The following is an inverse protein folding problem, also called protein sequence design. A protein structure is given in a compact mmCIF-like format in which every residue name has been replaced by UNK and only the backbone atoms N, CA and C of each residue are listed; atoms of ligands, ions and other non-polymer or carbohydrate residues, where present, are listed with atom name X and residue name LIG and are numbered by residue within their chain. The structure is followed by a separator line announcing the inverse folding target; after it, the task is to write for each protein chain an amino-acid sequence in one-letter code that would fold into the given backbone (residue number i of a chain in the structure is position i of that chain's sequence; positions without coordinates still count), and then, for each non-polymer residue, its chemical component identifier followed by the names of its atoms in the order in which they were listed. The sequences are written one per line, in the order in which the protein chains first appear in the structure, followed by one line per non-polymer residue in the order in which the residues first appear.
data_IF_354490789715
#
_entry.id   IF_354490789715
#
_cell.length_a   1.000
_cell.length_b   1.000
_cell.length_c   1.000
_cell.angle_alpha   90.00
_cell.angle_beta   90.00
_cell.angle_gamma   90.00
#
_symmetry.space_group_name_H-M   'P 1'
#
loop_
_entity.id
_entity.type
_entity.pdbx_description
1 polymer ?
#
# COMPACT_ATOMS: atom_id res chain seq x y z
N UNK A 1 14.73 3.25 21.15
CA UNK A 1 13.89 1.92 19.92
C UNK A 1 14.65 2.22 18.49
N UNK A 2 13.38 3.10 18.07
CA UNK A 2 13.64 3.72 16.86
C UNK A 2 15.04 3.77 15.97
N UNK A 3 16.08 4.07 17.20
CA UNK A 3 17.62 4.26 16.65
C UNK A 3 18.20 2.88 16.60
N UNK A 4 17.70 1.96 17.13
CA UNK A 4 18.12 0.20 17.07
C UNK A 4 17.52 -0.15 16.01
N UNK A 5 16.10 -0.39 15.85
CA UNK A 5 14.99 -0.69 14.63
C UNK A 5 16.31 0.00 13.51
N UNK A 6 16.33 1.17 13.26
CA UNK A 6 17.25 1.99 12.42
C UNK A 6 18.12 1.30 11.59
N UNK A 7 19.50 1.16 12.58
CA UNK A 7 20.44 0.04 12.57
C UNK A 7 20.65 -1.07 12.29
N UNK A 8 19.54 -1.97 12.54
CA UNK A 8 19.59 -3.30 12.16
C UNK A 8 19.74 -4.03 13.55
N UNK A 9 20.56 -3.73 14.48
CA UNK A 9 21.05 -4.76 15.66
C UNK A 9 19.85 -5.14 16.27
N UNK A 10 18.88 -5.19 16.46
CA UNK A 10 17.83 -5.34 17.22
C UNK A 10 16.98 -6.93 16.77
N UNK A 11 17.28 -8.21 17.81
CA UNK A 11 16.27 -9.19 17.62
C UNK A 11 15.31 -9.49 18.44
N UNK A 12 14.21 -9.53 18.12
CA UNK A 12 13.01 -9.65 18.99
C UNK A 12 13.04 -10.65 19.44
N UNK A 13 12.25 -11.05 20.89
CA UNK A 13 11.70 -12.25 21.50
C UNK A 13 10.58 -12.09 21.00
N UNK A 14 10.29 -13.89 20.61
CA UNK A 14 8.53 -13.59 19.89
C UNK A 14 7.63 -13.83 20.53
N UNK A 15 7.12 -12.93 21.53
CA UNK A 15 6.01 -12.65 22.51
C UNK A 15 5.30 -10.89 23.03
N UNK A 16 6.73 -10.19 22.51
CA UNK A 16 7.08 -8.77 22.52
C UNK A 16 6.11 -8.03 22.12
N UNK A 17 4.90 -7.22 22.23
CA UNK A 17 4.05 -6.57 20.83
C UNK A 17 5.11 -5.05 20.56
N UNK A 18 5.77 -4.68 21.38
CA UNK A 18 6.77 -3.82 21.65
C UNK A 18 7.61 -4.06 19.90
N UNK A 19 8.48 -5.46 20.01
CA UNK A 19 9.30 -6.27 19.16
C UNK A 19 8.68 -6.14 17.47
N UNK A 20 7.52 -6.93 17.92
CA UNK A 20 6.58 -6.40 16.58
C UNK A 20 6.14 -5.42 15.69
N UNK A 21 6.02 -4.38 16.90
CA UNK A 21 5.78 -2.76 16.42
C UNK A 21 6.56 -1.97 16.01
N UNK A 22 7.71 -2.43 16.48
CA UNK A 22 9.93 -2.49 16.03
C UNK A 22 9.71 -3.11 14.66
N UNK A 23 9.22 -3.82 14.02
CA UNK A 23 9.78 -5.03 12.70
C UNK A 23 9.06 -4.29 11.96
N UNK A 24 7.26 -3.68 12.54
CA UNK A 24 6.73 -2.95 11.46
C UNK A 24 7.12 -1.83 10.73
N UNK A 25 7.60 -0.76 11.59
CA UNK A 25 8.30 0.63 11.70
C UNK A 25 9.34 0.22 10.81
N UNK A 26 10.19 -0.68 11.30
CA UNK A 26 11.30 -0.75 9.93
C UNK A 26 11.21 -0.89 8.52
N UNK A 27 9.93 -2.36 8.76
CA UNK A 27 9.65 -2.49 7.38
C UNK A 27 8.84 -1.66 7.05
N UNK A 28 8.06 -1.05 7.19
CA UNK A 28 7.15 0.47 6.45
C UNK A 28 8.50 1.67 6.31
N UNK A 29 9.71 1.17 6.88
CA UNK A 29 10.94 2.79 6.19
C UNK A 29 11.64 1.89 5.18
N UNK A 30 11.85 0.75 4.94
CA UNK A 30 12.21 -0.21 4.23
C UNK A 30 11.89 0.06 2.72
N UNK A 31 10.55 -0.59 2.94
CA UNK A 31 9.52 -0.11 1.55
C UNK A 31 9.31 1.12 1.09
N UNK A 32 9.24 2.14 2.62
CA UNK A 32 9.78 4.13 1.69
C UNK A 32 10.58 4.36 1.14
N UNK A 33 11.53 3.33 1.41
CA UNK A 33 12.85 3.82 0.76
C UNK A 33 13.13 3.20 -0.86
N UNK A 34 12.56 2.03 -0.99
CA UNK A 34 12.46 1.54 -2.52
C UNK A 34 11.18 2.62 -3.12
N UNK A 35 9.93 2.81 -2.68
CA UNK A 35 8.94 3.90 -3.02
C UNK A 35 9.31 4.90 -3.65
N UNK A 36 10.53 5.72 -2.60
CA UNK A 36 11.25 6.61 -2.86
C UNK A 36 11.92 6.68 -4.51
N UNK A 37 12.97 5.37 -4.42
CA UNK A 37 13.19 5.01 -5.90
C UNK A 37 12.20 4.83 -7.05
N UNK A 38 11.00 4.63 -7.03
CA UNK A 38 10.46 4.55 -8.05
C UNK A 38 9.59 5.80 -8.21
N UNK A 39 9.70 6.69 -7.24
CA UNK A 39 8.85 8.16 -7.22
C UNK A 39 10.43 8.91 -8.02
N UNK A 40 11.47 8.38 -8.03
CA UNK A 40 12.52 8.95 -8.69
C UNK A 40 12.43 8.78 -9.94
N UNK A 41 12.17 7.46 -10.60
CA UNK A 41 12.24 7.32 -11.78
C UNK A 41 10.98 7.86 -12.51
N UNK A 42 9.89 8.11 -11.79
CA UNK A 42 8.55 8.92 -12.22
C UNK A 42 9.21 9.88 -12.71
N UNK A 43 9.47 10.94 -11.60
CA UNK A 43 10.10 12.35 -11.87
C UNK A 43 11.32 12.53 -12.75
N UNK A 44 11.50 11.58 -13.20
CA UNK A 44 12.54 11.40 -14.72
C UNK A 44 12.01 10.94 -15.70
N UNK A 45 10.48 10.96 -15.93
CA UNK A 45 9.80 10.41 -17.07
C UNK A 45 9.55 9.13 -17.04
N UNK A 46 9.29 8.72 -16.25
CA UNK A 46 8.69 7.06 -16.72
C UNK A 46 7.35 6.87 -16.06
N UNK A 47 6.54 6.42 -16.95
CA UNK A 47 5.07 6.04 -16.60
C UNK A 47 4.47 5.22 -14.88
N UNK A 48 3.72 6.79 -14.26
CA UNK A 48 3.71 6.05 -13.30
C UNK A 48 2.89 4.55 -13.16
N UNK A 49 2.00 4.34 -13.86
CA UNK A 49 1.66 3.14 -13.77
C UNK A 49 2.12 2.00 -14.09
N UNK A 50 3.28 1.89 -15.03
CA UNK A 50 4.31 1.27 -15.14
C UNK A 50 5.12 1.02 -14.32
N UNK A 51 5.73 1.39 -13.60
CA UNK A 51 6.89 1.86 -12.71
C UNK A 51 6.37 0.94 -10.94
N UNK A 52 4.88 1.64 -10.52
CA UNK A 52 4.16 1.30 -9.62
C UNK A 52 3.94 -0.34 -10.20
N UNK A 53 3.45 -0.66 -11.21
CA UNK A 53 3.42 -2.39 -11.62
C UNK A 53 4.59 -3.00 -11.35
N UNK A 54 5.75 -2.63 -12.02
CA UNK A 54 7.19 -3.15 -11.75
C UNK A 54 7.51 -3.39 -9.99
N UNK A 55 7.36 -2.14 -9.47
CA UNK A 55 8.13 -2.32 -8.59
C UNK A 55 7.25 -2.22 -7.04
N UNK A 56 5.63 -2.64 -6.86
CA UNK A 56 5.32 -2.74 -5.69
C UNK A 56 5.30 -4.43 -4.99
N UNK A 57 5.85 -5.08 -5.70
CA UNK A 57 6.04 -6.37 -5.48
C UNK A 57 7.34 -6.42 -4.37
N UNK A 58 8.40 -5.22 -5.12
CA UNK A 58 9.74 -4.72 -4.06
C UNK A 58 9.20 -3.99 -2.85
N UNK A 59 8.48 -3.28 -2.98
CA UNK A 59 7.79 -3.03 -1.90
C UNK A 59 7.23 -3.33 -0.40
N UNK A 60 6.43 -4.36 -1.15
CA UNK A 60 5.50 -5.70 -0.65
C UNK A 60 6.88 -6.36 0.56
N UNK A 61 8.12 -6.82 -0.53
CA UNK A 61 8.88 -7.66 -0.42
C UNK A 61 9.71 -6.77 1.04
N UNK A 62 10.23 -5.14 0.69
CA UNK A 62 10.82 -4.58 1.65
C UNK A 62 9.91 -4.29 2.90
N UNK A 63 8.98 -3.95 2.92
CA UNK A 63 8.02 -4.15 3.98
C UNK A 63 7.76 -5.25 4.77
N UNK A 64 8.10 -6.66 4.70
CA UNK A 64 8.15 -7.83 5.26
C UNK A 64 9.24 -8.54 5.80
N UNK A 65 10.18 -8.01 5.14
CA UNK A 65 11.58 -8.42 5.01
C UNK A 65 12.36 -8.45 6.64
N UNK A 66 12.12 -7.49 7.28
CA UNK A 66 12.27 -7.57 8.51
C UNK A 66 11.82 -8.83 9.66
N UNK A 67 10.70 -9.15 9.48
CA UNK A 67 10.01 -10.52 10.10
C UNK A 67 10.69 -12.06 9.30
N UNK A 68 10.76 -11.56 7.84
CA UNK A 68 11.80 -12.98 7.36
C UNK A 68 13.27 -12.73 8.14
N UNK A 69 13.97 -11.70 8.13
CA UNK A 69 15.05 -12.15 8.88
C UNK A 69 15.26 -12.57 10.52
N UNK A 70 14.10 -12.52 11.35
CA UNK A 70 14.18 -12.81 12.07
C UNK A 70 13.44 -14.11 12.69
N UNK A 71 12.92 -15.15 11.48
CA UNK A 71 12.62 -16.34 11.23
C UNK A 71 10.55 -16.41 11.74
N UNK A 72 10.05 -15.42 11.43
CA UNK A 72 8.63 -15.56 11.68
C UNK A 72 8.10 -15.48 10.37
N UNK A 73 8.55 -15.32 9.05
CA UNK A 73 7.87 -15.41 7.64
C UNK A 73 9.34 -16.07 6.81
N UNK A 74 8.79 -16.83 6.08
CA UNK A 74 9.78 -17.32 4.97
C UNK A 74 9.63 -15.99 4.08
N UNK A 75 10.65 -16.18 3.51
CA UNK A 75 11.00 -15.18 2.03
C UNK A 75 9.68 -15.70 1.05
N UNK A 76 9.60 -16.87 0.98
CA UNK A 76 8.40 -17.65 0.10
C UNK A 76 7.14 -17.14 0.18
N UNK A 77 6.56 -16.81 1.16
CA UNK A 77 5.19 -15.88 1.55
C UNK A 77 5.10 -14.89 1.05
N UNK A 78 6.59 -13.70 0.57
CA UNK A 78 6.33 -12.71 0.49
C UNK A 78 6.38 -12.71 -1.51
N UNK A 79 6.32 -13.77 -2.11
CA UNK A 79 6.25 -14.48 -3.30
C UNK A 79 4.67 -14.04 -3.54
N UNK A 80 4.32 -13.23 -4.97
CA UNK A 80 2.91 -13.25 -6.07
C UNK A 80 2.43 -12.26 -4.98
N UNK A 81 1.21 -12.86 -5.08
CA UNK A 81 -0.23 -12.33 -4.54
C UNK A 81 -0.96 -13.28 -3.88
N UNK A 82 -1.55 -13.30 -2.83
CA UNK A 82 -2.19 -14.10 -1.47
C UNK A 82 -2.91 -15.62 -2.34
N UNK A 83 -2.56 -16.64 -1.82
CA UNK A 83 -3.49 -17.86 -2.28
C UNK A 83 -4.66 -18.27 -1.57
N UNK A 84 -4.90 -17.56 -0.41
CA UNK A 84 -6.09 -17.88 0.30
C UNK A 84 -7.07 -16.51 0.56
N UNK A 85 -8.27 -16.71 1.13
CA UNK A 85 -9.25 -15.81 1.11
C UNK A 85 -8.88 -14.96 2.53
N UNK A 86 -9.27 -13.42 2.30
CA UNK A 86 -9.21 -12.86 3.66
C UNK A 86 -10.09 -12.00 3.78
N UNK A 87 -10.47 -11.81 4.72
CA UNK A 87 -11.47 -10.83 5.27
C UNK A 87 -10.92 -9.36 5.93
N UNK A 88 -11.95 -7.91 5.52
CA UNK A 88 -11.53 -6.62 6.19
C UNK A 88 -12.16 -7.02 7.63
N UNK A 89 -11.26 -6.69 8.40
CA UNK A 89 -11.87 -6.04 10.40
C UNK A 89 -12.72 -5.26 10.36
N UNK A 90 -13.84 -5.53 10.22
CA UNK A 90 -14.94 -4.20 10.30
C UNK A 90 -15.63 -4.06 9.20
N UNK A 91 -15.18 -4.21 8.00
CA UNK A 91 -15.82 -3.98 7.17
C UNK A 91 -16.68 -4.89 6.37
N UNK A 92 -17.78 -4.66 5.63
CA UNK A 92 -18.81 -5.23 4.85
C UNK A 92 -18.15 -5.84 3.36
N UNK A 93 -16.80 -5.20 2.95
CA UNK A 93 -16.63 -5.25 2.12
C UNK A 93 -15.95 -6.78 1.75
N UNK A 94 -16.02 -7.74 1.29
CA UNK A 94 -15.42 -8.90 0.89
C UNK A 94 -14.55 -8.89 -0.13
N UNK A 95 -13.59 -8.44 -0.07
CA UNK A 95 -12.20 -8.54 -1.22
C UNK A 95 -12.26 -10.24 -2.00
N UNK A 96 -11.76 -9.47 -3.38
CA UNK A 96 -11.82 -10.63 -4.60
C UNK A 96 -11.20 -12.06 -4.04
N UNK A 97 -12.14 -13.10 -4.69
CA UNK A 97 -10.88 -14.01 -4.53
C UNK A 97 -9.60 -14.53 -4.90
N UNK A 98 -8.90 -15.20 -4.19
CA UNK A 98 -7.10 -14.84 -5.30
C UNK A 98 -7.18 -15.45 -6.39
N UNK A 99 -7.96 -16.09 -7.22
CA UNK A 99 -8.18 -16.01 -8.85
C UNK A 99 -8.24 -15.12 -9.55
N UNK A 100 -9.03 -14.21 -9.30
CA UNK A 100 -9.92 -12.97 -9.64
C UNK A 100 -8.68 -11.75 -9.21
N UNK A 101 -7.89 -11.71 -7.91
CA UNK A 101 -7.13 -11.12 -7.51
C UNK A 101 -5.81 -11.04 -8.65
N UNK A 102 -5.58 -12.33 -9.36
CA UNK A 102 -4.37 -12.48 -10.49
C UNK A 102 -4.88 -11.36 -12.28
N UNK A 103 -6.36 -11.64 -12.15
CA UNK A 103 -6.65 -11.06 -13.53
C UNK A 103 -7.11 -10.00 -12.94
N UNK A 104 -7.34 -9.15 -11.65
CA UNK A 104 -7.58 -7.35 -11.27
C UNK A 104 -6.39 -6.57 -11.71
N UNK A 105 -5.38 -7.16 -10.70
CA UNK A 105 -4.55 -6.13 -10.93
C UNK A 105 -3.36 -5.72 -12.29
N UNK A 106 -3.33 -6.93 -13.16
CA UNK A 106 -2.89 -6.52 -14.42
C UNK A 106 -3.52 -5.35 -14.82
N UNK A 107 -5.43 -5.63 -14.89
CA UNK A 107 -5.86 -4.45 -15.39
C UNK A 107 -5.72 -3.20 -14.77
N UNK A 108 -6.16 -3.62 -13.48
CA UNK A 108 -6.02 -2.22 -12.74
C UNK A 108 -4.84 -1.07 -12.70
N UNK A 109 -3.34 -1.83 -12.84
CA UNK A 109 -1.79 -1.33 -13.78
C UNK A 109 -2.04 -0.15 -15.18
N UNK A 110 -2.79 -1.10 -16.03
CA UNK A 110 -3.26 -1.30 -17.40
C UNK A 110 -4.08 0.30 -17.49
N UNK A 111 -4.87 0.48 -16.68
CA UNK A 111 -5.94 1.55 -16.23
C UNK A 111 -5.07 2.94 -15.87
N UNK A 112 -4.30 2.39 -15.10
CA UNK A 112 -3.65 3.69 -14.53
C UNK A 112 -2.38 3.97 -15.28
N UNK A 113 -1.81 3.35 -15.98
CA UNK A 113 -0.59 3.54 -17.21
C UNK A 113 -1.47 4.64 -17.69
N UNK A 114 -2.96 4.37 -18.39
CA UNK A 114 -3.39 5.15 -19.06
C UNK A 114 -4.40 6.43 -18.83
N UNK A 115 -4.55 6.36 -17.48
CA UNK A 115 -5.31 7.13 -16.86
C UNK A 115 -4.38 8.60 -16.98
N UNK A 116 -4.46 9.75 -17.97
CA UNK A 116 -3.85 11.33 -17.81
C UNK A 116 -3.61 11.73 -16.91
N UNK A 117 -4.87 12.03 -15.69
CA UNK A 117 -5.27 12.67 -14.63
C UNK A 117 -4.45 11.85 -13.17
N UNK A 118 -3.21 12.49 -12.93
CA UNK A 118 -2.65 12.29 -11.58
C UNK A 118 -3.38 12.23 -10.35
N UNK A 119 -4.36 13.15 -10.20
CA UNK A 119 -4.87 13.29 -9.19
C UNK A 119 -6.30 12.09 -8.91
N UNK A 120 -6.98 11.68 -10.52
CA UNK A 120 -7.64 10.10 -11.15
C UNK A 120 -7.03 8.98 -10.60
N UNK A 121 -5.65 9.23 -11.33
CA UNK A 121 -4.77 8.21 -10.59
C UNK A 121 -4.65 7.44 -9.16
N UNK A 122 -4.20 8.49 -8.77
CA UNK A 122 -4.27 8.49 -7.22
C UNK A 122 -5.20 8.35 -6.08
N UNK A 123 -6.40 9.03 -6.38
CA UNK A 123 -7.74 8.48 -6.22
C UNK A 123 -8.21 6.64 -6.58
N UNK A 124 -7.82 6.51 -7.65
CA UNK A 124 -8.59 5.55 -8.19
C UNK A 124 -7.42 4.35 -7.85
N UNK A 125 -6.13 4.42 -8.28
CA UNK A 125 -5.28 3.95 -7.76
C UNK A 125 -5.43 2.96 -6.52
N UNK A 126 -5.23 3.78 -5.09
CA UNK A 126 -5.72 3.49 -3.58
C UNK A 126 -6.35 2.72 -3.78
N UNK A 127 -7.49 3.49 -4.15
CA UNK A 127 -9.41 2.84 -3.87
C UNK A 127 -8.90 1.41 -4.50
N UNK A 128 -9.17 1.00 -5.45
CA UNK A 128 -8.95 0.17 -6.65
C UNK A 128 -7.89 -0.97 -6.13
N UNK A 129 -7.03 -0.58 -5.39
CA UNK A 129 -5.67 -1.48 -4.83
C UNK A 129 -6.02 -2.31 -3.36
N UNK A 130 -6.57 -1.21 -2.44
CA UNK A 130 -6.73 -1.56 -1.33
C UNK A 130 -8.86 -2.33 -1.41
N UNK A 131 -9.43 -2.20 -2.85
CA UNK A 131 -10.25 -2.95 -3.38
C UNK A 131 -9.93 -4.29 -3.33
N UNK A 132 -9.02 -4.67 -4.14
CA UNK A 132 -8.89 -5.76 -4.69
C UNK A 132 -7.96 -7.00 -3.68
N UNK A 133 -7.57 -5.98 -2.94
CA UNK A 133 -6.46 -6.58 -1.23
C UNK A 133 -6.00 -7.80 -1.71
N UNK A 134 -4.63 -7.74 -2.37
CA UNK A 134 -4.41 -8.51 -3.25
C UNK A 134 -3.25 -9.52 -2.33
N UNK A 135 -2.74 -8.80 -1.10
CA UNK A 135 -1.72 -9.63 -0.21
C UNK A 135 -2.58 -9.69 1.14
N UNK A 136 -2.02 -11.06 1.75
CA UNK A 136 -2.55 -11.63 2.96
C UNK A 136 -2.64 -10.19 3.94
N UNK A 137 -2.01 -9.65 4.32
CA UNK A 137 -1.73 -8.49 4.96
C UNK A 137 -0.73 -7.52 4.51
N UNK A 138 -1.00 -5.90 4.88
CA UNK A 138 -0.37 -4.59 4.52
C UNK A 138 -0.87 -4.11 3.64
N UNK A 139 -1.79 -4.49 2.96
CA UNK A 139 -2.66 -3.76 1.64
C UNK A 139 -3.17 -2.21 1.76
N UNK A 140 -3.34 -2.08 3.22
CA UNK A 140 -3.72 -0.46 3.22
C UNK A 140 -2.31 0.26 3.34
N UNK A 141 -1.12 -0.21 3.58
CA UNK A 141 0.21 0.54 3.41
C UNK A 141 0.44 0.56 2.34
N UNK A 142 0.59 -0.82 1.80
CA UNK A 142 0.76 -0.09 0.12
C UNK A 142 -0.25 0.33 -0.63
N UNK A 143 -1.73 0.86 -0.52
CA UNK A 143 -2.46 1.60 -1.21
C UNK A 143 -1.98 2.78 -1.20
N UNK A 144 -1.30 3.26 0.35
CA UNK A 144 -0.65 4.38 0.33
C UNK A 144 0.37 4.44 -0.17
N UNK A 145 0.98 3.56 -0.68
CA UNK A 145 2.22 3.81 -1.23
C UNK A 145 2.14 4.04 -2.89
N UNK A 146 0.93 3.31 -3.74
CA UNK A 146 0.50 3.48 -4.61
C UNK A 146 0.08 4.84 -4.77
N UNK A 147 -1.01 5.45 -3.87
CA UNK A 147 -1.43 6.77 -4.20
C UNK A 147 -0.31 8.01 -3.50
N UNK A 148 0.57 7.85 -3.06
CA UNK A 148 2.14 8.80 -3.40
C UNK A 148 2.66 8.77 -4.42
N UNK A 149 2.81 7.81 -5.23
CA UNK A 149 3.76 7.30 -6.08
C UNK A 149 3.17 7.92 -7.62
N UNK A 150 1.20 7.94 -7.63
CA UNK A 150 0.77 8.65 -8.41
C UNK A 150 0.43 9.91 -8.24
N UNK A 151 0.47 10.78 -7.04
CA UNK A 151 0.84 12.08 -6.59
C UNK A 151 1.64 12.58 -7.07
N UNK A 152 2.65 11.99 -6.88
CA UNK A 152 3.78 12.57 -7.25
C UNK A 152 4.52 12.56 -8.33
N UNK A 153 3.47 11.79 -9.68
CA UNK A 153 3.72 11.63 -11.05
C UNK A 153 2.84 12.89 -11.38
N UNK A 154 2.35 13.88 -10.64
CA UNK A 154 1.70 15.15 -10.75
C UNK A 154 2.43 16.61 -10.48
N UNK A 155 3.06 15.99 -9.23
CA UNK A 155 4.27 17.55 -8.80
C UNK A 155 3.30 17.59 -7.44
N UNK A 156 2.24 16.81 -6.90
CA UNK A 156 1.92 16.85 -5.36
C UNK A 156 2.60 16.01 -4.35
N UNK A 157 2.76 16.95 -3.47
CA UNK A 157 3.52 16.38 -2.25
C UNK A 157 3.37 15.48 -1.40
N UNK A 158 4.23 14.17 -1.14
CA UNK A 158 3.91 13.00 -0.73
C UNK A 158 2.45 13.55 0.85
N UNK A 159 1.22 12.48 1.02
CA UNK A 159 0.55 13.10 1.50
C UNK A 159 0.43 11.95 2.46
N UNK A 160 0.35 12.29 3.63
CA UNK A 160 -0.29 11.16 4.77
C UNK A 160 -1.79 11.31 5.18
N UNK A 161 -2.75 10.66 5.93
CA UNK A 161 -3.55 10.48 6.13
C UNK A 161 -3.75 10.28 8.09
N UNK A 162 -4.16 11.60 8.66
CA UNK A 162 -3.58 11.56 9.74
C UNK A 162 -4.21 10.64 10.89
N UNK A 163 -3.67 10.13 12.07
CA UNK A 163 -4.56 9.64 12.77
C UNK A 163 -6.02 10.09 13.47
N UNK A 164 -6.06 11.30 13.84
CA UNK A 164 -7.08 12.13 14.02
C UNK A 164 -8.20 11.84 12.83
N UNK A 165 -7.72 11.50 11.26
CA UNK A 165 -8.62 12.10 10.54
C UNK A 165 -9.24 9.98 9.72
N UNK A 166 -8.32 9.26 10.85
CA UNK A 166 -8.04 7.84 10.32
C UNK A 166 -9.86 6.94 10.11
N UNK A 167 -10.69 7.19 11.03
CA UNK A 167 -12.23 7.27 10.88
C UNK A 167 -12.96 7.40 9.94
N UNK A 168 -12.81 9.24 9.84
CA UNK A 168 -13.03 9.20 8.57
C UNK A 168 -13.20 8.97 6.94
N UNK A 169 -11.19 8.89 7.08
CA UNK A 169 -10.82 7.98 5.84
C UNK A 169 -11.03 6.43 6.01
N UNK A 170 -11.48 5.95 6.62
CA UNK A 170 -12.06 4.54 6.48
C UNK A 170 -13.01 4.15 6.79
N UNK A 171 -14.88 5.10 7.15
CA UNK A 171 -15.78 5.49 6.93
C UNK A 171 -15.92 5.69 5.28
N UNK A 172 -15.41 6.23 4.62
CA UNK A 172 -15.20 7.31 2.88
C UNK A 172 -14.72 5.91 2.37
N UNK A 173 -14.17 4.87 2.58
CA UNK A 173 -13.56 3.74 2.01
C UNK A 173 -14.37 2.60 1.47
N UNK A 174 -15.21 2.17 3.07
CA UNK A 174 -16.26 1.32 3.28
C UNK A 174 -17.25 1.84 2.52
N UNK A 175 -18.01 3.14 2.07
CA UNK A 175 -19.23 3.59 1.56
C UNK A 175 -18.89 3.45 0.27
N UNK A 176 -17.31 3.62 -0.16
CA UNK A 176 -17.16 3.03 -2.01
C UNK A 176 -17.18 2.00 -2.07
N UNK A 177 -16.65 1.01 -1.06
CA UNK A 177 -16.40 -0.26 -1.23
C UNK A 177 -17.80 -1.03 -1.38
N UNK A 178 -18.89 -0.55 -0.24
CA UNK A 178 -20.20 -1.34 -0.07
C UNK A 178 -21.04 -0.51 -1.26
N UNK A 179 -21.21 0.57 -1.31
CA UNK A 179 -22.26 1.57 -1.86
C UNK A 179 -21.48 1.97 -3.67
N UNK A 180 -20.67 1.74 -4.15
CA UNK A 180 -19.84 2.04 -5.04
C UNK A 180 -19.74 3.74 -5.39
N UNK A 181 -19.86 4.62 -4.11
CA UNK A 181 -20.21 5.78 -3.92
C UNK A 181 -18.61 6.25 -3.89
N UNK A 182 -17.48 6.67 -4.60
CA UNK A 182 -16.28 6.97 -4.41
C UNK A 182 -16.56 8.60 -4.07
N UNK A 183 -17.34 9.45 -4.36
CA UNK A 183 -17.02 10.49 -3.97
C UNK A 183 -16.68 11.15 -2.33
N UNK A 184 -17.39 10.50 -1.48
CA UNK A 184 -16.48 11.08 0.02
C UNK A 184 -14.95 10.47 0.16
N UNK A 185 -14.55 9.14 -0.62
CA UNK A 185 -13.25 8.99 -0.91
C UNK A 185 -12.88 9.88 -0.68
N UNK A 186 -12.79 10.57 -2.12
CA UNK A 186 -12.03 11.11 -3.25
C UNK A 186 -12.13 12.90 -2.63
N UNK A 187 -12.92 13.28 -1.92
CA UNK A 187 -13.22 13.94 -1.11
C UNK A 187 -12.58 14.48 0.41
N UNK A 188 -12.35 13.22 0.90
CA UNK A 188 -11.15 13.23 2.10
C UNK A 188 -9.30 12.89 1.13
N UNK A 189 -9.30 12.23 -0.01
CA UNK A 189 -7.82 12.78 0.07
C UNK A 189 -7.62 13.89 -0.92
N UNK A 190 -8.64 14.79 -1.16
CA UNK A 190 -7.96 16.26 -1.76
C UNK A 190 -7.86 16.75 -0.88
N UNK A 191 -8.66 16.30 0.11
CA UNK A 191 -8.75 17.82 1.37
C UNK A 191 -7.01 17.16 2.04
N UNK A 192 -6.26 16.35 2.23
CA UNK A 192 -5.11 15.74 2.26
C UNK A 192 -3.76 16.40 1.50
N UNK A 193 -3.92 16.79 0.39
CA UNK A 193 -3.25 16.94 -0.56
C UNK A 193 -2.91 18.32 -0.63
N UNK A 194 -1.62 19.07 -0.37
CA UNK A 194 -1.05 20.08 -0.62
C UNK A 194 -0.35 20.86 -1.69
#
# INVERSE_FOLDING_TARGET
LIEKVRVGNWKPEEEDKEHKNALVARGYYQAFQAVRGTISDILKGKNAGEAVRADHPLWYMQMWMPFVTVGILQREDLVGYRTGQVYIRGSQHIPLNPKAVRDAIPVLFDLLKNEPHPAVRAVLGHFFFVYIHPYMDGNGRMGRFVLNAMLASGGYNWTVVPVERRKEYMKALEKASVEGDISEFAKVIASLVK
#
